data_IF_943636058302
#
_entry.id   IF_943636058302
#
_cell.length_a   1.000
_cell.length_b   1.000
_cell.length_c   1.000
_cell.angle_alpha   90.00
_cell.angle_beta   90.00
_cell.angle_gamma   90.00
#
_symmetry.space_group_name_H-M   'P 1'
#
loop_
_entity.id
_entity.type
_entity.pdbx_description
1 polymer ?
#
# COMPACT_ATOMS: atom_id res chain seq x y z
N UNK A 1 10.19 -31.45 -0.97
CA UNK A 1 10.14 -30.02 -1.28
C UNK A 1 10.72 -29.72 -2.46
N UNK A 2 10.59 -29.75 -3.53
CA UNK A 2 11.58 -28.74 -4.80
C UNK A 2 12.20 -27.52 -4.82
N UNK A 3 13.26 -28.03 -4.00
CA UNK A 3 14.62 -26.96 -4.54
C UNK A 3 14.17 -25.57 -5.65
N UNK A 4 13.57 -24.52 -5.13
CA UNK A 4 13.57 -23.20 -5.69
C UNK A 4 14.99 -22.74 -6.30
N UNK A 5 15.20 -23.48 -7.79
CA UNK A 5 16.54 -22.79 -8.38
C UNK A 5 16.39 -21.14 -8.42
N UNK A 6 16.43 -20.66 -7.68
CA UNK A 6 17.32 -19.02 -7.80
C UNK A 6 18.09 -18.62 -8.95
N UNK A 7 17.30 -17.67 -9.99
CA UNK A 7 17.86 -17.36 -11.23
C UNK A 7 18.33 -16.24 -10.87
N UNK A 8 19.50 -15.34 -11.38
CA UNK A 8 19.97 -13.95 -11.35
C UNK A 8 19.35 -13.66 -12.93
N UNK A 9 18.34 -12.50 -12.80
CA UNK A 9 17.82 -11.82 -13.40
C UNK A 9 18.46 -10.34 -14.08
N UNK A 10 19.60 -9.81 -15.13
CA UNK A 10 19.82 -8.69 -15.48
C UNK A 10 18.65 -8.19 -16.42
N UNK A 11 17.87 -7.03 -15.98
CA UNK A 11 16.95 -6.14 -17.04
C UNK A 11 17.03 -4.98 -17.43
N UNK A 12 17.43 -4.27 -18.08
CA UNK A 12 17.22 -3.16 -18.81
C UNK A 12 15.96 -2.58 -18.89
N UNK A 13 15.82 -1.33 -18.30
CA UNK A 13 14.60 -0.78 -18.26
C UNK A 13 15.20 1.02 -18.74
N UNK A 14 14.47 2.22 -19.33
CA UNK A 14 14.05 3.11 -19.31
C UNK A 14 14.59 3.62 -18.48
N UNK A 15 15.39 4.87 -17.93
CA UNK A 15 15.78 5.72 -17.13
C UNK A 15 14.01 6.03 -16.18
N UNK A 16 13.04 6.57 -17.04
CA UNK A 16 12.32 7.65 -16.16
C UNK A 16 11.11 5.74 -15.38
N UNK A 17 11.16 4.72 -16.29
CA UNK A 17 10.47 3.68 -15.88
C UNK A 17 11.22 3.28 -14.20
N UNK A 18 12.90 3.01 -14.25
CA UNK A 18 13.68 2.83 -13.32
C UNK A 18 13.23 3.86 -11.97
N UNK A 19 13.07 5.33 -12.49
CA UNK A 19 12.53 5.90 -11.06
C UNK A 19 11.09 5.64 -10.75
N UNK A 20 10.52 5.34 -11.30
CA UNK A 20 8.68 4.96 -11.07
C UNK A 20 8.86 3.97 -9.71
N UNK A 21 9.81 2.79 -10.35
CA UNK A 21 10.01 1.62 -9.11
C UNK A 21 10.58 1.97 -8.08
N UNK A 22 11.50 2.82 -8.65
CA UNK A 22 12.63 3.37 -7.00
C UNK A 22 11.70 4.11 -6.65
N UNK A 23 10.49 5.12 -6.68
CA UNK A 23 9.56 5.61 -5.46
C UNK A 23 8.76 4.50 -4.97
N UNK A 24 8.29 3.44 -6.09
CA UNK A 24 7.22 2.37 -5.62
C UNK A 24 7.85 1.51 -4.38
N UNK A 25 9.02 1.40 -4.41
CA UNK A 25 9.80 0.91 -3.75
C UNK A 25 10.28 0.98 -2.45
N UNK A 26 10.56 2.72 -2.49
CA UNK A 26 10.85 3.06 -0.79
C UNK A 26 9.31 3.40 -0.09
N UNK A 27 8.46 3.43 -1.03
CA UNK A 27 7.01 4.20 -0.76
C UNK A 27 6.40 2.51 0.14
N UNK A 28 6.94 1.47 -0.41
CA UNK A 28 6.59 0.28 -0.03
C UNK A 28 7.25 -0.20 0.83
N UNK A 29 8.95 0.22 0.99
CA UNK A 29 9.56 -0.21 2.27
C UNK A 29 10.42 -1.34 2.10
N UNK A 30 10.25 -1.65 0.65
CA UNK A 30 10.73 -3.14 0.24
C UNK A 30 11.98 -2.50 -1.07
N UNK A 31 13.08 -3.80 -1.06
CA UNK A 31 14.25 -3.36 -2.07
C UNK A 31 13.46 -3.33 -3.44
N UNK A 32 13.92 -2.97 -4.68
CA UNK A 32 13.51 -2.67 -5.71
C UNK A 32 14.14 -4.02 -6.44
N UNK A 33 14.77 -4.92 -6.34
CA UNK A 33 14.83 -6.32 -6.56
C UNK A 33 13.22 -7.22 -6.04
N UNK A 34 13.00 -7.05 -4.99
CA UNK A 34 11.67 -7.47 -4.37
C UNK A 34 10.45 -7.27 -5.39
N UNK A 35 10.25 -6.02 -5.12
CA UNK A 35 9.74 -5.47 -6.15
C UNK A 35 9.40 -6.37 -7.73
N UNK A 36 10.40 -6.17 -8.09
CA UNK A 36 10.31 -6.31 -9.69
C UNK A 36 9.66 -7.69 -9.06
N UNK A 37 10.18 -8.76 -9.00
CA UNK A 37 10.14 -10.19 -8.23
C UNK A 37 8.68 -10.48 -8.07
N UNK A 38 8.05 -9.60 -7.36
CA UNK A 38 7.03 -9.57 -6.95
C UNK A 38 6.14 -9.56 -8.19
N UNK A 39 6.26 -8.28 -9.07
CA UNK A 39 5.69 -8.06 -10.28
C UNK A 39 5.88 -8.72 -11.38
N UNK A 40 6.65 -9.72 -11.64
CA UNK A 40 7.00 -10.43 -12.52
C UNK A 40 6.32 -12.22 -12.18
N UNK A 41 6.52 -12.44 -11.06
CA UNK A 41 5.86 -13.79 -10.37
C UNK A 41 4.39 -13.74 -10.02
N UNK A 42 3.80 -12.61 -10.02
CA UNK A 42 2.30 -12.97 -9.83
C UNK A 42 0.88 -12.39 -10.99
N UNK A 43 2.14 -11.61 -11.87
CA UNK A 43 1.55 -10.98 -12.93
C UNK A 43 -0.05 -10.45 -12.93
N UNK A 44 -0.25 -9.69 -11.92
CA UNK A 44 -1.30 -9.05 -11.17
C UNK A 44 -1.24 -7.65 -10.79
N UNK A 45 -1.70 -6.91 -11.01
CA UNK A 45 -1.78 -5.41 -9.84
C UNK A 45 -1.32 -5.83 -8.90
N UNK A 46 -0.03 -5.23 -8.56
CA UNK A 46 0.27 -5.45 -6.70
C UNK A 46 0.20 -3.64 -6.61
N UNK A 47 -1.03 -3.51 -5.71
CA UNK A 47 -1.32 -2.54 -4.43
C UNK A 47 0.38 -2.49 -4.03
N UNK A 48 0.62 -1.19 -4.02
CA UNK A 48 1.44 -0.94 -3.06
C UNK A 48 0.96 -0.13 -2.10
N UNK A 49 0.42 -0.43 -0.70
CA UNK A 49 0.36 -0.03 0.72
C UNK A 49 1.98 1.04 0.94
N UNK A 50 1.50 2.42 0.97
CA UNK A 50 2.69 3.06 1.38
C UNK A 50 2.62 3.08 2.81
N UNK A 51 4.20 3.06 3.47
CA UNK A 51 4.67 2.36 4.58
C UNK A 51 3.75 3.46 5.93
N UNK A 52 3.85 5.02 5.73
CA UNK A 52 2.45 5.46 5.94
C UNK A 52 1.12 5.34 6.59
N UNK A 53 0.46 4.62 5.56
CA UNK A 53 -0.70 3.87 5.85
C UNK A 53 -0.72 2.58 6.59
N UNK A 54 0.30 1.34 6.17
CA UNK A 54 0.92 0.29 7.40
C UNK A 54 0.92 0.80 8.73
N UNK A 55 1.64 1.83 8.96
CA UNK A 55 1.76 2.40 10.11
C UNK A 55 0.30 3.03 10.59
N UNK A 56 -0.55 3.75 10.08
CA UNK A 56 -1.61 4.01 10.36
C UNK A 56 -2.57 2.62 10.62
N UNK A 57 -2.73 1.66 9.77
CA UNK A 57 -3.62 0.21 10.01
C UNK A 57 -2.72 -0.11 10.74
N UNK A 58 -1.85 -0.10 11.35
CA UNK A 58 -0.85 -1.03 13.15
C UNK A 58 -1.44 0.07 14.27
N UNK A 59 -1.33 1.25 14.06
CA UNK A 59 -1.94 2.03 14.88
C UNK A 59 -3.58 1.72 15.04
N UNK A 60 -4.59 1.69 14.10
CA UNK A 60 -5.72 1.61 14.25
C UNK A 60 -6.17 -0.03 14.84
N UNK A 61 -5.28 -1.09 14.22
CA UNK A 61 -5.42 -2.46 14.85
C UNK A 61 -4.92 -2.31 16.33
N UNK A 62 -4.41 -1.80 17.01
CA UNK A 62 -3.65 -1.52 17.94
C UNK A 62 -4.63 -1.11 19.30
N UNK A 63 -5.26 -0.01 18.76
CA UNK A 63 -6.62 0.91 19.11
C UNK A 63 -7.60 -0.17 19.18
N UNK A 64 -8.03 -1.02 18.15
CA UNK A 64 -9.27 -1.87 18.15
C UNK A 64 -9.22 -2.65 19.33
N UNK A 65 -8.03 -3.26 19.33
CA UNK A 65 -7.76 -4.31 20.44
C UNK A 65 -7.45 -3.67 22.18
N UNK A 66 -7.17 -2.46 22.17
CA UNK A 66 -7.29 -2.45 23.43
C UNK A 66 -8.65 -1.97 23.81
N UNK A 67 -9.42 -0.98 22.89
CA UNK A 67 -11.28 -1.38 23.09
C UNK A 67 -11.90 -2.47 23.53
N UNK A 68 -11.46 -3.50 22.88
CA UNK A 68 -11.79 -5.17 22.76
C UNK A 68 -11.94 -5.35 24.13
N UNK A 69 -10.39 -5.72 24.50
CA UNK A 69 -9.51 -5.36 25.85
C UNK A 69 -10.44 -4.68 27.10
N UNK A 70 -11.76 -3.50 27.22
CA UNK A 70 -11.38 -2.93 27.90
C UNK A 70 -10.97 -1.61 28.89
N UNK A 71 -9.50 -1.43 27.55
CA UNK A 71 -8.70 -0.82 28.20
C UNK A 71 -8.65 0.93 27.79
N UNK A 72 -8.42 1.60 28.94
CA UNK A 72 -8.57 3.15 28.31
C UNK A 72 -7.79 3.29 26.91
N UNK A 73 -8.58 4.18 26.45
CA UNK A 73 -8.00 5.07 24.96
C UNK A 73 -8.13 6.67 24.77
N UNK A 74 -6.42 6.88 25.31
CA UNK A 74 -6.39 8.56 25.39
C UNK A 74 -7.44 8.85 23.79
N UNK A 75 -7.57 10.73 23.93
CA UNK A 75 -8.12 11.54 23.24
C UNK A 75 -7.37 11.39 21.91
N UNK A 76 -6.29 11.51 21.76
CA UNK A 76 -5.22 11.42 20.79
C UNK A 76 -5.43 10.46 19.82
N UNK A 77 -5.23 9.07 20.73
CA UNK A 77 -5.94 7.70 19.60
C UNK A 77 -7.49 7.44 18.73
N UNK A 78 -8.06 7.97 19.95
CA UNK A 78 -9.70 8.69 19.59
C UNK A 78 -9.65 9.56 18.18
N UNK A 79 -8.81 10.48 17.71
CA UNK A 79 -8.92 11.38 16.94
C UNK A 79 -8.38 10.67 15.84
N UNK A 80 -7.48 9.22 16.11
CA UNK A 80 -6.50 8.62 15.12
C UNK A 80 -7.89 7.72 13.98
N UNK A 81 -8.26 7.19 14.97
CA UNK A 81 -10.17 6.35 14.97
C UNK A 81 -10.70 7.19 13.63
N UNK A 82 -11.17 8.64 14.33
CA UNK A 82 -12.03 9.19 14.16
C UNK A 82 -11.47 10.21 11.99
N UNK A 83 -10.56 10.02 11.91
CA UNK A 83 -9.71 10.64 10.84
C UNK A 83 -9.48 9.62 9.81
N UNK A 84 -9.46 8.42 10.36
CA UNK A 84 -9.63 7.40 9.07
C UNK A 84 -10.94 7.27 8.80
N UNK A 85 -11.84 6.92 9.56
CA UNK A 85 -13.74 6.88 9.71
C UNK A 85 -13.89 7.78 8.31
N UNK A 86 -13.04 9.40 8.68
CA UNK A 86 -13.54 10.56 8.09
C UNK A 86 -13.02 10.58 6.71
N UNK A 87 -11.98 9.63 6.31
CA UNK A 87 -11.20 9.50 5.17
C UNK A 87 -11.82 8.29 4.32
N UNK A 88 -12.22 7.03 5.48
CA UNK A 88 -13.33 5.96 4.35
C UNK A 88 -14.71 6.35 3.53
N UNK A 89 -14.96 7.61 4.75
CA UNK A 89 -16.33 8.09 4.60
C UNK A 89 -16.26 8.98 3.46
N UNK A 90 -14.94 9.72 3.76
CA UNK A 90 -14.60 10.41 2.03
C UNK A 90 -14.65 9.55 0.59
N UNK A 91 -13.75 8.61 0.72
CA UNK A 91 -13.90 7.93 -0.24
C UNK A 91 -14.89 6.93 -0.72
N UNK A 92 -15.50 6.50 0.16
CA UNK A 92 -17.01 5.79 -0.38
C UNK A 92 -18.25 6.43 -0.89
N UNK A 93 -18.40 7.89 0.03
CA UNK A 93 -18.91 8.86 -0.18
C UNK A 93 -18.43 9.84 -1.80
N UNK A 94 -17.62 9.86 -2.34
CA UNK A 94 -17.35 10.02 -3.46
C UNK A 94 -17.62 9.14 -4.86
N UNK A 95 -18.42 8.00 -4.51
CA UNK A 95 -19.25 7.15 -5.53
C UNK A 95 -19.62 7.74 -6.63
N UNK A 96 -20.58 9.33 -6.64
CA UNK A 96 -20.95 9.55 -7.51
C UNK A 96 -20.57 10.66 -8.47
N UNK A 97 -19.12 10.92 -8.10
CA UNK A 97 -18.22 11.70 -8.65
C UNK A 97 -16.35 10.85 -9.75
N UNK A 98 -16.94 9.33 -9.97
CA UNK A 98 -15.99 9.17 -11.18
C UNK A 98 -16.49 9.42 -11.90
N UNK A 99 -16.19 10.64 -12.65
CA UNK A 99 -16.50 10.84 -13.90
C UNK A 99 -15.42 9.90 -14.73
N UNK A 100 -16.33 9.64 -15.41
CA UNK A 100 -15.36 8.73 -16.16
C UNK A 100 -13.95 9.46 -16.88
N UNK A 101 -12.71 9.14 -16.32
CA UNK A 101 -11.24 9.07 -16.50
C UNK A 101 -11.01 8.66 -18.02
N UNK A 102 -10.31 10.08 -18.77
CA UNK A 102 -10.16 9.70 -20.19
C UNK A 102 -9.22 8.73 -20.47
N UNK A 103 -9.69 7.56 -21.29
CA UNK A 103 -8.75 7.02 -21.82
C UNK A 103 -7.39 7.65 -22.36
N UNK A 104 -6.62 7.78 -22.17
CA UNK A 104 -5.48 7.94 -22.84
C UNK A 104 -4.69 6.65 -23.28
N UNK A 105 -5.01 6.80 -24.62
CA UNK A 105 -4.53 5.50 -25.64
C UNK A 105 -2.80 6.18 -25.84
N UNK A 106 -2.11 5.36 -25.78
CA UNK A 106 -0.86 5.45 -25.84
C UNK A 106 -0.48 5.08 -28.18
#
# INVERSE_FOLDING_TARGET
MKNEKWRRVSISMPSDMLQNYRIKSDEAGISLSRLLYLRLKLAKSIWIVPRSMQDDLAAIHTLLWQIQAGEYVTQKQWNILRSQVETFEKLVGNNDVQSKGVRVYA
#
